data_IF_946444415526
#
_entry.id   IF_946444415526
#
_cell.length_a   1.000
_cell.length_b   1.000
_cell.length_c   1.000
_cell.angle_alpha   90.00
_cell.angle_beta   90.00
_cell.angle_gamma   90.00
#
_symmetry.space_group_name_H-M   'P 1'
#
loop_
_entity.id
_entity.type
_entity.pdbx_description
1 polymer ?
#
# COMPACT_ATOMS: atom_id res chain seq x y z
N UNK A 1 -63.60 4.99 -49.23
CA UNK A 1 -62.36 3.64 -48.84
C UNK A 1 -61.47 4.60 -48.76
N UNK A 2 -60.88 4.13 -47.36
CA UNK A 2 -59.36 4.05 -46.79
C UNK A 2 -58.29 5.12 -47.38
N UNK A 3 -58.20 6.21 -46.61
CA UNK A 3 -57.27 6.28 -45.52
C UNK A 3 -55.99 5.89 -45.77
N UNK A 4 -54.75 7.54 -45.75
CA UNK A 4 -53.40 6.99 -45.33
C UNK A 4 -53.23 8.14 -44.62
N UNK A 5 -52.84 7.88 -43.66
CA UNK A 5 -52.37 9.02 -41.87
C UNK A 5 -50.64 8.76 -42.34
N UNK A 6 -50.43 10.14 -42.72
CA UNK A 6 -48.69 9.87 -42.89
C UNK A 6 -48.39 10.23 -41.43
N UNK A 7 -47.46 8.58 -40.99
CA UNK A 7 -47.04 8.96 -39.51
C UNK A 7 -45.50 9.35 -39.68
N UNK A 8 -45.36 10.60 -39.30
CA UNK A 8 -43.79 10.89 -39.36
C UNK A 8 -43.36 10.47 -38.34
N UNK A 9 -41.99 9.29 -38.51
CA UNK A 9 -41.13 8.59 -38.03
C UNK A 9 -40.30 9.96 -37.42
N UNK A 10 -40.07 10.46 -36.26
CA UNK A 10 -38.72 11.43 -35.85
C UNK A 10 -37.69 9.83 -36.23
N UNK A 11 -37.21 10.07 -37.08
CA UNK A 11 -35.37 9.33 -37.13
C UNK A 11 -34.53 10.26 -36.13
N UNK A 12 -34.73 9.69 -34.62
CA UNK A 12 -33.43 9.99 -33.80
C UNK A 12 -32.18 9.61 -34.51
N UNK A 13 -31.86 10.56 -34.72
CA UNK A 13 -30.26 10.78 -35.33
C UNK A 13 -29.13 10.21 -33.77
N UNK A 14 -28.98 8.97 -34.05
CA UNK A 14 -28.31 8.72 -33.11
C UNK A 14 -26.99 9.27 -33.44
N UNK A 15 -26.30 10.31 -32.88
CA UNK A 15 -24.92 11.02 -32.80
C UNK A 15 -23.94 9.95 -32.61
N UNK A 16 -23.69 9.34 -33.59
CA UNK A 16 -22.70 8.93 -32.77
C UNK A 16 -21.08 9.58 -32.21
N UNK A 17 -21.15 8.96 -30.95
CA UNK A 17 -19.85 9.98 -30.16
C UNK A 17 -18.60 9.95 -31.16
N UNK A 18 -18.11 11.31 -31.03
CA UNK A 18 -16.71 11.20 -31.69
C UNK A 18 -15.72 10.12 -31.02
N UNK A 19 -14.81 9.95 -32.34
CA UNK A 19 -13.60 8.84 -31.65
C UNK A 19 -12.78 9.36 -30.40
N UNK A 20 -11.94 8.88 -29.91
CA UNK A 20 -11.48 8.98 -28.73
C UNK A 20 -10.22 10.19 -29.38
N UNK A 21 -9.94 11.24 -28.74
CA UNK A 21 -8.73 12.33 -29.69
C UNK A 21 -7.60 11.40 -29.47
N UNK A 22 -6.60 10.99 -30.35
CA UNK A 22 -4.96 10.45 -30.26
C UNK A 22 -4.41 11.52 -28.89
N UNK A 23 -4.52 12.62 -28.80
CA UNK A 23 -4.04 13.44 -27.19
C UNK A 23 -4.54 12.94 -26.27
N UNK A 24 -5.94 11.93 -25.83
CA UNK A 24 -5.83 11.10 -24.94
C UNK A 24 -5.54 10.02 -24.44
N UNK A 25 -4.90 9.40 -25.46
CA UNK A 25 -4.35 8.06 -25.70
C UNK A 25 -3.04 8.28 -25.29
N UNK A 26 -2.02 9.04 -25.98
CA UNK A 26 -1.20 9.20 -25.39
C UNK A 26 -0.99 10.13 -23.69
N UNK A 27 -1.53 10.76 -23.64
CA UNK A 27 -1.66 11.22 -22.05
C UNK A 27 -1.80 9.78 -20.88
N UNK A 28 -2.69 9.15 -21.61
CA UNK A 28 -2.85 7.60 -20.88
C UNK A 28 -1.89 6.86 -20.53
N UNK A 29 -1.55 6.82 -21.95
CA UNK A 29 -0.04 6.05 -21.86
C UNK A 29 1.28 6.55 -21.44
N UNK A 30 1.14 7.95 -21.18
CA UNK A 30 2.60 8.67 -20.46
C UNK A 30 2.24 8.23 -19.16
N UNK A 31 0.90 8.14 -18.61
CA UNK A 31 0.73 8.38 -17.17
C UNK A 31 0.83 6.93 -16.81
N UNK A 32 0.77 6.07 -17.43
CA UNK A 32 0.82 4.42 -17.09
C UNK A 32 2.62 4.63 -16.97
N UNK A 33 3.23 4.87 -18.16
CA UNK A 33 4.86 4.26 -17.83
C UNK A 33 5.46 5.20 -16.98
N UNK A 34 4.77 6.75 -16.66
CA UNK A 34 5.18 7.19 -15.34
C UNK A 34 4.99 6.69 -14.01
N UNK A 35 3.78 5.71 -14.25
CA UNK A 35 3.95 5.16 -12.82
C UNK A 35 4.40 3.79 -12.66
N UNK A 36 4.83 2.97 -14.04
CA UNK A 36 6.04 1.86 -13.67
C UNK A 36 7.14 2.43 -13.58
N UNK A 37 7.22 3.33 -13.87
CA UNK A 37 8.62 3.94 -14.00
C UNK A 37 9.45 4.39 -12.53
N UNK A 38 8.28 4.87 -11.71
CA UNK A 38 7.84 5.35 -10.74
C UNK A 38 7.93 4.17 -9.83
N UNK A 39 7.31 3.09 -9.64
CA UNK A 39 6.91 2.20 -8.77
C UNK A 39 7.96 0.47 -9.08
N UNK A 40 8.26 0.37 -10.16
CA UNK A 40 8.50 -1.31 -10.55
C UNK A 40 9.78 -1.46 -9.59
N UNK A 41 10.74 -0.12 -9.78
CA UNK A 41 12.20 -0.32 -8.65
C UNK A 41 12.32 -0.72 -7.23
N UNK A 42 10.40 -0.43 -6.57
CA UNK A 42 10.42 -1.20 -5.45
C UNK A 42 9.75 -2.24 -5.04
N UNK A 43 9.56 -3.35 -6.55
CA UNK A 43 9.14 -4.21 -6.40
C UNK A 43 10.16 -5.31 -6.58
N UNK A 44 9.96 -6.64 -5.96
CA UNK A 44 11.02 -7.96 -5.72
C UNK A 44 10.70 -8.89 -5.91
N UNK A 45 11.58 -9.59 -7.09
CA UNK A 45 11.20 -11.26 -6.85
C UNK A 45 11.52 -12.22 -5.78
N UNK A 46 10.69 -12.82 -5.41
CA UNK A 46 11.01 -14.10 -4.27
C UNK A 46 11.00 -14.67 -4.76
N UNK A 47 12.42 -15.94 -4.07
CA UNK A 47 12.57 -17.31 -4.74
C UNK A 47 12.54 -17.74 -3.10
N UNK A 48 11.76 -19.54 -3.15
CA UNK A 48 11.79 -19.93 -2.07
C UNK A 48 12.10 -21.44 -2.29
N UNK A 49 12.31 -22.57 -0.87
CA UNK A 49 11.96 -23.78 -1.66
C UNK A 49 10.69 -24.14 -1.83
N UNK A 50 10.49 -24.31 -3.42
CA UNK A 50 9.35 -24.83 -3.60
C UNK A 50 7.70 -23.58 -4.23
N UNK A 51 8.24 -22.40 -3.99
CA UNK A 51 7.30 -21.05 -4.46
C UNK A 51 8.68 -20.34 -4.59
N UNK A 52 7.68 -19.43 -5.64
CA UNK A 52 8.15 -18.37 -6.53
C UNK A 52 7.07 -16.72 -6.69
N UNK A 53 7.60 -16.02 -6.33
CA UNK A 53 6.70 -14.78 -5.93
C UNK A 53 7.22 -13.81 -6.36
N UNK A 54 6.53 -12.44 -6.51
CA UNK A 54 6.78 -10.90 -5.91
C UNK A 54 6.82 -10.37 -4.26
N UNK A 55 7.41 -9.35 -4.40
CA UNK A 55 7.26 -9.01 -2.60
C UNK A 55 7.35 -7.16 -3.22
N UNK A 56 6.89 -6.35 -2.60
CA UNK A 56 7.74 -4.97 -2.26
C UNK A 56 8.16 -3.96 -0.91
N UNK A 57 9.31 -3.35 -1.13
CA UNK A 57 9.79 -2.88 -0.21
C UNK A 57 8.87 -1.85 0.46
N UNK A 58 8.69 -1.74 1.44
CA UNK A 58 7.63 -0.91 2.44
C UNK A 58 8.59 0.10 2.94
N UNK A 59 9.84 -0.16 3.89
CA UNK A 59 10.66 0.18 4.22
C UNK A 59 12.05 0.20 3.37
N UNK A 60 13.08 1.98 3.31
CA UNK A 60 13.91 2.04 2.61
C UNK A 60 15.23 1.08 3.20
N UNK A 61 14.88 0.74 4.20
CA UNK A 61 16.01 0.01 5.90
C UNK A 61 15.59 -1.60 4.54
N UNK A 62 15.11 -2.07 4.20
CA UNK A 62 14.84 -3.71 3.47
C UNK A 62 13.92 -4.29 3.85
N UNK A 63 13.19 -3.89 4.58
CA UNK A 63 11.19 -4.21 4.68
C UNK A 63 10.69 -4.28 3.66
N UNK A 64 9.99 -5.65 3.34
CA UNK A 64 9.80 -6.45 1.84
C UNK A 64 8.15 -6.58 2.45
N UNK A 65 7.22 -6.63 1.97
CA UNK A 65 5.62 -7.28 2.08
C UNK A 65 5.32 -8.16 0.85
N UNK A 66 5.30 -9.28 0.85
CA UNK A 66 5.00 -10.57 0.00
C UNK A 66 3.97 -11.26 0.64
N UNK A 67 3.59 -12.43 0.04
CA UNK A 67 2.42 -13.52 0.72
C UNK A 67 3.35 -14.53 1.39
N UNK A 68 2.68 -15.22 2.16
CA UNK A 68 2.61 -15.81 3.23
C UNK A 68 2.96 -17.53 2.60
N UNK A 69 2.19 -17.64 1.26
CA UNK A 69 2.51 -18.82 0.41
C UNK A 69 4.04 -19.08 -0.54
N UNK A 70 4.33 -17.33 -0.79
CA UNK A 70 5.51 -17.63 -1.70
C UNK A 70 6.63 -17.56 -0.96
N UNK A 71 6.34 -17.24 0.65
CA UNK A 71 8.12 -17.74 1.49
C UNK A 71 7.91 -19.28 1.89
N UNK A 72 6.14 -19.79 2.17
CA UNK A 72 6.02 -20.96 2.64
C UNK A 72 6.89 -20.91 4.06
N UNK A 73 7.29 -22.01 4.37
CA UNK A 73 7.80 -22.19 5.96
C UNK A 73 9.30 -22.21 6.40
N UNK A 74 9.96 -21.50 4.82
CA UNK A 74 11.51 -21.36 4.39
C UNK A 74 12.00 -19.69 5.87
N UNK A 75 13.15 -19.69 6.02
CA UNK A 75 13.42 -19.14 7.12
C UNK A 75 14.09 -18.06 6.55
N UNK A 76 14.63 -18.15 5.54
CA UNK A 76 15.75 -17.14 4.49
C UNK A 76 14.94 -17.44 3.42
N UNK A 77 14.81 -16.89 2.32
CA UNK A 77 14.39 -16.79 0.78
C UNK A 77 15.70 -15.83 -0.02
N UNK A 78 15.53 -15.96 -1.40
CA UNK A 78 16.42 -15.42 -2.32
C UNK A 78 15.69 -14.19 -2.87
N UNK A 79 16.00 -12.90 -2.24
CA UNK A 79 15.18 -11.50 -2.95
C UNK A 79 16.16 -11.17 -4.19
N UNK A 80 15.47 -10.91 -5.48
CA UNK A 80 16.11 -9.96 -6.24
C UNK A 80 15.29 -8.92 -6.77
N UNK A 81 15.96 -7.63 -6.71
CA UNK A 81 15.82 -6.10 -6.68
C UNK A 81 15.56 -6.38 -8.18
N UNK A 82 14.97 -5.08 -8.27
CA UNK A 82 14.60 -4.46 -9.82
C UNK A 82 16.27 -4.55 -10.73
N UNK A 83 17.06 -3.98 -10.09
CA UNK A 83 18.42 -4.23 -11.04
C UNK A 83 18.87 -4.76 -10.89
N UNK A 84 18.38 -6.32 -10.14
CA UNK A 84 19.08 -7.74 -10.95
C UNK A 84 19.96 -8.58 -9.37
N UNK A 85 20.04 -6.97 -8.31
CA UNK A 85 21.07 -7.34 -7.02
C UNK A 85 20.51 -8.61 -6.76
N UNK A 86 20.87 -9.40 -6.34
CA UNK A 86 20.33 -10.94 -5.27
C UNK A 86 20.86 -10.57 -4.36
N UNK A 87 19.58 -10.90 -2.87
CA UNK A 87 20.39 -10.92 -1.61
C UNK A 87 19.42 -11.82 -1.01
N UNK A 88 20.05 -12.24 0.24
CA UNK A 88 19.09 -13.44 1.23
C UNK A 88 18.10 -12.31 2.12
N UNK A 89 16.85 -12.73 2.37
CA UNK A 89 15.92 -12.15 2.70
C UNK A 89 15.84 -13.25 4.11
N UNK A 90 15.52 -12.73 5.80
CA UNK A 90 14.85 -13.20 6.08
C UNK A 90 13.30 -12.97 6.76
N UNK A 91 13.01 -14.12 6.83
CA UNK A 91 11.29 -14.24 6.98
C UNK A 91 11.29 -13.50 8.41
N UNK A 92 11.08 -12.46 8.86
CA UNK A 92 10.49 -11.58 10.02
C UNK A 92 9.25 -11.85 10.37
N UNK A 93 8.20 -12.19 9.93
CA UNK A 93 6.73 -12.28 10.36
C UNK A 93 5.87 -12.90 9.20
N UNK A 94 4.76 -13.73 10.16
CA UNK A 94 3.76 -14.16 8.99
C UNK A 94 2.54 -14.28 9.89
N UNK A 95 1.29 -13.73 8.83
CA UNK A 95 0.32 -14.03 8.89
C UNK A 95 -0.47 -14.76 8.22
N UNK A 96 -0.38 -15.93 8.44
CA UNK A 96 -0.87 -17.28 7.52
C UNK A 96 -1.92 -17.29 7.13
N UNK A 97 -3.54 -17.02 7.70
CA UNK A 97 -4.46 -17.00 8.06
C UNK A 97 -4.52 -15.84 6.57
N UNK A 98 -3.88 -14.89 6.28
CA UNK A 98 -4.16 -13.74 5.84
C UNK A 98 -3.39 -13.93 4.43
N UNK A 99 -2.13 -15.00 4.42
CA UNK A 99 -1.41 -15.00 3.71
C UNK A 99 -0.58 -13.64 3.41
N UNK A 100 -0.16 -13.39 4.26
CA UNK A 100 0.89 -11.81 4.65
C UNK A 100 2.19 -12.78 4.81
N UNK A 101 3.00 -12.03 5.09
CA UNK A 101 4.56 -12.16 5.36
C UNK A 101 5.58 -10.65 5.21
N UNK A 102 6.39 -10.69 6.26
CA UNK A 102 7.49 -9.80 5.87
C UNK A 102 8.96 -10.28 5.90
N UNK A 103 9.79 -9.82 4.81
CA UNK A 103 10.86 -10.22 4.88
C UNK A 103 12.00 -8.67 5.09
N UNK A 104 12.98 -9.18 5.24
CA UNK A 104 13.78 -8.62 5.51
C UNK A 104 15.45 -8.63 4.95
N UNK A 105 15.44 -7.78 4.11
CA UNK A 105 17.18 -7.74 3.43
C UNK A 105 17.81 -7.03 3.93
N UNK A 106 19.27 -7.05 3.90
CA UNK A 106 20.19 -6.18 4.55
C UNK A 106 21.00 -4.96 3.35
N UNK A 107 20.18 -4.10 3.08
CA UNK A 107 20.14 -3.06 2.31
C UNK A 107 19.04 -1.67 2.62
N UNK A 108 20.20 -0.60 2.32
CA UNK A 108 19.58 0.30 2.72
C UNK A 108 19.64 1.38 1.46
N UNK A 109 18.61 2.58 1.67
CA UNK A 109 18.63 2.90 0.36
C UNK A 109 17.48 3.21 -0.57
N UNK A 110 16.44 2.20 -0.50
CA UNK A 110 15.91 1.23 -1.66
C UNK A 110 14.68 2.40 -1.82
N UNK A 111 14.49 2.20 -3.28
CA UNK A 111 13.26 2.70 -3.39
C UNK A 111 12.05 1.77 -2.64
N UNK A 112 10.94 2.57 -2.16
CA UNK A 112 9.69 2.43 -1.45
C UNK A 112 8.51 2.25 -2.13
N UNK A 113 7.50 1.59 -1.30
CA UNK A 113 6.19 1.87 -2.00
C UNK A 113 5.28 2.58 -0.70
N UNK A 114 4.18 3.15 -0.52
CA UNK A 114 3.44 3.62 0.44
C UNK A 114 2.32 2.67 0.15
N UNK A 115 1.98 2.13 1.87
CA UNK A 115 0.77 1.69 1.50
C UNK A 115 -0.96 2.47 1.86
N UNK A 116 -1.63 2.40 0.72
CA UNK A 116 -2.75 3.69 1.47
C UNK A 116 -3.44 3.57 2.14
N UNK A 117 -3.16 3.84 3.52
CA UNK A 117 -3.41 3.58 5.25
C UNK A 117 -5.00 4.64 4.96
N UNK A 118 -5.95 3.97 5.22
CA UNK A 118 -7.40 4.59 5.55
C UNK A 118 -8.22 5.32 3.94
N UNK A 119 -7.10 4.92 2.95
CA UNK A 119 -8.38 4.77 2.07
C UNK A 119 -8.14 3.70 1.27
N UNK A 120 -9.74 3.21 1.84
CA UNK A 120 -10.55 2.06 1.04
C UNK A 120 -10.54 2.12 -0.11
N UNK A 121 -10.69 0.79 -0.82
CA UNK A 121 -10.70 0.28 -2.29
C UNK A 121 -11.98 0.52 -2.58
N UNK A 122 -12.74 1.11 -3.35
CA UNK A 122 -14.04 1.69 -4.21
C UNK A 122 -13.94 0.06 -5.81
N UNK A 123 -15.60 -0.49 -5.77
CA UNK A 123 -15.62 -1.23 -7.22
C UNK A 123 -15.57 0.06 -8.16
N UNK A 124 -15.30 -0.21 -9.01
CA UNK A 124 -15.40 0.74 -10.32
C UNK A 124 -13.72 1.63 -10.01
N UNK A 125 -12.85 1.51 -9.09
CA UNK A 125 -11.96 2.27 -8.93
C UNK A 125 -10.59 1.58 -10.73
N UNK A 126 -9.88 2.15 -10.92
CA UNK A 126 -8.63 2.01 -11.58
C UNK A 126 -7.66 1.28 -10.59
N UNK A 127 -6.99 0.73 -11.38
CA UNK A 127 -5.81 -0.01 -10.83
C UNK A 127 -4.87 -0.86 -11.28
N UNK A 128 -3.33 -0.50 -11.10
CA UNK A 128 -2.37 -1.19 -11.92
C UNK A 128 -1.93 -2.31 -10.84
N UNK A 129 -1.10 -3.07 -11.37
CA UNK A 129 -0.16 -4.29 -10.92
C UNK A 129 1.27 -3.82 -11.89
N UNK A 130 2.28 -4.02 -10.54
CA UNK A 130 3.51 -4.48 -11.22
C UNK A 130 3.66 -5.61 -10.30
N UNK A 131 4.60 -6.72 -11.51
CA UNK A 131 4.65 -7.85 -10.71
C UNK A 131 5.79 -8.67 -11.68
N UNK A 132 6.85 -9.23 -10.97
CA UNK A 132 7.51 -10.25 -11.84
C UNK A 132 7.47 -11.59 -11.98
N UNK A 133 7.01 -11.63 -13.10
CA UNK A 133 6.24 -13.10 -13.52
C UNK A 133 7.64 -14.37 -13.45
N UNK A 134 6.87 -15.65 -13.66
CA UNK A 134 7.91 -16.78 -13.60
C UNK A 134 8.79 -16.64 -15.44
N UNK A 135 10.10 -15.95 -15.24
CA UNK A 135 11.25 -16.32 -16.38
C UNK A 135 11.55 -14.91 -16.37
N UNK A 136 11.60 -14.12 -15.29
CA UNK A 136 12.73 -12.64 -15.45
C UNK A 136 11.89 -11.46 -15.80
N UNK A 137 10.60 -11.40 -16.45
CA UNK A 137 10.05 -10.73 -17.42
C UNK A 137 9.39 -9.51 -16.01
N UNK A 138 9.46 -8.37 -15.61
CA UNK A 138 8.74 -7.21 -15.11
C UNK A 138 7.46 -7.02 -15.99
N UNK A 139 5.78 -7.43 -15.91
CA UNK A 139 5.00 -7.04 -15.67
C UNK A 139 4.64 -5.70 -15.32
N UNK A 140 4.22 -4.83 -16.45
CA UNK A 140 2.63 -3.89 -15.87
C UNK A 140 1.35 -4.11 -15.88
N UNK A 141 0.67 -4.24 -15.64
CA UNK A 141 -0.59 -4.37 -16.15
C UNK A 141 -1.94 -3.55 -15.51
N UNK A 142 -3.11 -3.20 -16.09
CA UNK A 142 -3.98 -2.17 -15.12
C UNK A 142 -5.24 -2.81 -15.68
N UNK A 143 -6.31 -2.80 -14.50
CA UNK A 143 -8.14 -3.09 -14.69
C UNK A 143 -8.38 -2.25 -13.48
N UNK A 144 -9.58 -2.87 -12.88
CA UNK A 144 -10.48 -2.73 -12.11
C UNK A 144 -10.78 -2.92 -11.26
N UNK A 145 -11.72 -2.65 -10.01
CA UNK A 145 -11.82 -3.42 -8.84
C UNK A 145 -13.19 -3.44 -9.27
N UNK A 146 -13.21 -5.28 -9.39
CA UNK A 146 -14.70 -5.71 -9.85
C UNK A 146 -15.97 -5.66 -8.70
N UNK A 147 -15.33 -6.08 -7.12
CA UNK A 147 -16.14 -6.73 -6.29
C UNK A 147 -15.16 -6.28 -5.28
N UNK A 148 -16.03 -6.53 -3.80
CA UNK A 148 -15.09 -5.84 -2.35
C UNK A 148 -15.97 -7.14 -1.36
N UNK A 149 -15.49 -8.42 -0.90
CA UNK A 149 -15.45 -9.48 0.27
C UNK A 149 -14.99 -8.75 1.17
N UNK A 150 -15.91 -8.23 1.70
CA UNK A 150 -15.75 -6.85 3.77
C UNK A 150 -15.35 -7.98 4.98
N UNK A 151 -15.43 -7.78 5.91
CA UNK A 151 -15.35 -8.37 7.03
C UNK A 151 -16.38 -9.56 7.31
N UNK A 152 -16.13 -10.72 7.80
CA UNK A 152 -17.06 -11.75 8.39
C UNK A 152 -16.31 -12.95 7.16
N UNK A 153 -15.63 -12.77 6.81
CA UNK A 153 -15.19 -13.97 5.57
C UNK A 153 -13.94 -14.18 6.15
N UNK A 154 -13.31 -15.32 6.50
CA UNK A 154 -12.04 -15.59 7.17
C UNK A 154 -11.16 -15.01 6.45
N UNK A 155 -10.55 -14.67 5.10
CA UNK A 155 -9.55 -13.98 4.40
C UNK A 155 -10.31 -13.02 3.75
N UNK A 156 -10.03 -11.09 4.38
CA UNK A 156 -11.02 -10.20 3.22
C UNK A 156 -10.13 -10.11 2.24
N UNK A 157 -10.69 -9.90 0.87
CA UNK A 157 -10.40 -9.62 -0.16
C UNK A 157 -10.90 -8.62 -1.11
N UNK A 158 -10.46 -7.96 -2.06
CA UNK A 158 -11.23 -7.61 -3.38
C UNK A 158 -10.90 -8.04 -4.49
N UNK A 159 -12.04 -8.04 -5.22
CA UNK A 159 -11.77 -8.92 -6.80
C UNK A 159 -11.35 -7.44 -7.50
N UNK A 160 -10.39 -8.21 -8.76
CA UNK A 160 -10.05 -7.51 -9.87
C UNK A 160 -9.70 -7.70 -10.72
N UNK A 161 -9.77 -7.56 -12.01
CA UNK A 161 -9.77 -7.85 -13.47
C UNK A 161 -8.18 -7.01 -13.80
N UNK A 162 -7.68 -7.05 -13.07
CA UNK A 162 -5.84 -6.78 -13.55
C UNK A 162 -5.39 -8.08 -13.78
N UNK A 163 -4.95 -8.21 -15.08
CA UNK A 163 -4.55 -9.68 -15.57
C UNK A 163 -3.60 -9.82 -14.57
N UNK A 164 -3.12 -11.28 -14.23
CA UNK A 164 -2.26 -11.71 -13.15
C UNK A 164 -1.22 -12.88 -14.51
N UNK A 165 -0.36 -12.89 -13.94
CA UNK A 165 0.72 -14.00 -14.72
C UNK A 165 1.26 -14.84 -13.08
N UNK A 166 2.01 -16.52 -13.73
CA UNK A 166 2.22 -16.31 -12.39
C UNK A 166 3.31 -16.33 -11.88
N UNK A 167 3.99 -15.94 -10.59
CA UNK A 167 5.07 -15.26 -9.98
C UNK A 167 4.48 -13.55 -9.95
N UNK A 168 3.58 -13.24 -10.10
CA UNK A 168 2.45 -11.76 -9.44
C UNK A 168 1.89 -12.14 -7.82
N UNK A 169 1.64 -12.98 -7.09
CA UNK A 169 1.44 -13.44 -5.93
C UNK A 169 2.43 -12.78 -5.45
N UNK A 170 2.14 -11.84 -3.93
CA UNK A 170 3.10 -10.80 -2.87
C UNK A 170 2.95 -9.77 -3.82
N UNK A 171 2.45 -9.48 -4.70
CA UNK A 171 2.65 -8.00 -5.55
C UNK A 171 2.05 -7.19 -5.41
N UNK A 172 2.71 -5.74 -5.91
CA UNK A 172 1.66 -4.14 -5.11
C UNK A 172 0.50 -4.29 -6.27
N UNK A 173 -0.89 -3.99 -5.69
CA UNK A 173 -2.02 -3.00 -6.48
C UNK A 173 -1.76 -1.85 -6.47
N UNK A 174 -1.97 -1.37 -7.27
CA UNK A 174 -1.55 0.11 -7.27
C UNK A 174 -2.71 1.09 -7.68
N UNK A 175 -3.00 2.58 -6.88
CA UNK A 175 -4.25 3.06 -7.22
C UNK A 175 -3.47 4.29 -8.25
N UNK A 176 -3.88 5.20 -8.81
CA UNK A 176 -3.51 6.38 -9.46
C UNK A 176 -2.70 7.02 -9.17
N UNK A 177 -2.27 6.90 -7.65
CA UNK A 177 -1.38 7.75 -7.12
C UNK A 177 0.05 7.43 -6.61
N UNK A 178 0.39 5.86 -7.35
CA UNK A 178 1.24 5.13 -6.89
C UNK A 178 1.23 4.60 -5.50
N UNK A 179 0.11 4.61 -4.84
CA UNK A 179 0.21 4.08 -3.35
C UNK A 179 -0.81 3.08 -3.23
N UNK A 180 -0.15 1.79 -2.34
CA UNK A 180 -0.61 0.10 -2.70
C UNK A 180 -1.69 0.14 -1.81
N UNK A 181 -2.72 -0.12 -2.70
CA UNK A 181 -4.25 -0.41 -2.27
C UNK A 181 -4.43 -1.40 -1.90
N UNK A 182 -3.56 -2.90 -2.76
CA UNK A 182 -3.61 -3.92 -2.04
C UNK A 182 -2.48 -5.02 -2.40
N UNK A 183 -2.45 -6.21 -1.98
CA UNK A 183 -1.42 -7.36 -2.13
C UNK A 183 -1.95 -8.71 -2.98
N UNK A 184 -1.63 -8.70 -4.22
CA UNK A 184 -1.94 -9.61 -5.10
C UNK A 184 -1.79 -10.83 -4.72
N UNK A 185 -3.09 -11.92 -4.38
CA UNK A 185 -2.91 -13.24 -3.62
C UNK A 185 -3.18 -14.72 -4.14
N UNK A 186 -4.38 -14.20 -5.38
CA UNK A 186 -4.92 -15.51 -5.70
C UNK A 186 -6.18 -15.08 -7.00
N UNK A 187 -5.79 -16.11 -8.08
CA UNK A 187 -6.89 -16.23 -9.10
C UNK A 187 -7.79 -17.26 -8.87
N UNK A 188 -9.25 -17.43 -9.82
CA UNK A 188 -9.29 -18.19 -9.79
C UNK A 188 -9.21 -19.16 -11.22
N UNK A 189 -8.48 -20.59 -10.86
CA UNK A 189 -7.89 -21.34 -11.93
C UNK A 189 -9.26 -21.52 -13.11
N UNK A 190 -10.38 -21.31 -12.53
CA UNK A 190 -11.65 -21.98 -13.27
C UNK A 190 -12.64 -20.71 -14.36
N UNK A 191 -11.85 -19.50 -13.77
CA UNK A 191 -12.67 -18.52 -14.63
C UNK A 191 -11.51 -17.12 -15.19
N UNK A 192 -11.74 -16.37 -16.23
CA UNK A 192 -11.18 -15.70 -16.63
C UNK A 192 -11.03 -14.19 -16.02
N UNK A 193 -10.68 -13.53 -15.98
CA UNK A 193 -10.17 -12.03 -15.19
C UNK A 193 -10.92 -12.19 -13.96
N UNK A 194 -10.84 -13.01 -12.90
CA UNK A 194 -11.46 -13.10 -11.55
C UNK A 194 -10.20 -13.40 -10.97
N UNK A 195 -9.17 -12.40 -9.80
CA UNK A 195 -8.34 -12.07 -9.37
C UNK A 195 -8.31 -11.15 -7.74
N UNK A 196 -7.79 -11.90 -7.11
CA UNK A 196 -8.02 -11.40 -5.91
C UNK A 196 -6.75 -10.71 -5.61
N UNK A 197 -6.95 -9.60 -4.64
CA UNK A 197 -6.19 -8.64 -3.73
C UNK A 197 -6.32 -8.81 -2.47
N UNK A 198 -4.92 -9.11 -1.49
CA UNK A 198 -5.36 -8.79 -0.15
C UNK A 198 -5.31 -7.47 0.12
N UNK A 199 -6.60 -6.46 1.26
CA UNK A 199 -6.34 -4.66 1.27
C UNK A 199 -5.52 -4.23 2.23
N UNK A 200 -4.76 -3.45 1.70
CA UNK A 200 -3.21 -2.78 2.09
C UNK A 200 -3.79 -2.93 3.52
N UNK A 201 -5.47 -2.01 4.26
CA UNK A 201 -5.72 -2.07 5.21
C UNK A 201 -5.61 -3.20 6.24
N UNK A 202 -5.87 -4.30 5.75
CA UNK A 202 -5.62 -5.68 6.43
C UNK A 202 -3.84 -5.47 6.58
N UNK A 203 -3.37 -5.58 5.60
CA UNK A 203 -1.92 -5.70 6.29
C UNK A 203 -1.11 -5.04 6.60
N UNK A 204 -1.23 -3.39 7.16
CA UNK A 204 -1.28 -2.77 8.00
C UNK A 204 -1.88 -3.25 9.75
N UNK A 205 -2.81 -3.68 9.73
CA UNK A 205 -4.07 -4.24 10.74
C UNK A 205 -3.44 -5.41 11.46
N UNK A 206 -2.61 -6.36 10.95
CA UNK A 206 -2.21 -7.51 10.94
C UNK A 206 -0.87 -7.82 10.56
N UNK A 207 -0.08 -7.04 10.46
CA UNK A 207 1.52 -7.03 10.50
C UNK A 207 2.31 -6.08 11.79
N UNK A 208 2.53 -6.84 12.81
CA UNK A 208 3.31 -5.75 13.59
C UNK A 208 4.40 -4.71 13.13
N UNK A 209 5.59 -5.31 11.84
CA UNK A 209 6.16 -5.09 11.24
C UNK A 209 6.12 -3.52 10.18
N UNK A 210 4.45 -3.77 10.48
CA UNK A 210 3.87 -2.54 9.43
C UNK A 210 3.53 -1.51 10.43
N UNK A 211 3.38 -1.62 11.36
CA UNK A 211 2.89 -0.16 12.05
C UNK A 211 4.17 0.91 12.09
N UNK A 212 3.82 1.71 12.05
CA UNK A 212 5.11 3.04 12.42
C UNK A 212 5.09 2.48 13.56
N UNK A 213 7.01 2.99 13.33
CA UNK A 213 7.42 2.80 14.37
C UNK A 213 7.22 4.03 14.77
N UNK A 214 6.03 4.56 15.80
CA UNK A 214 6.11 5.79 16.13
C UNK A 214 7.40 6.02 16.98
N UNK A 215 7.92 7.28 16.45
CA UNK A 215 9.06 8.22 17.33
C UNK A 215 8.29 8.78 18.39
N UNK A 216 8.22 7.52 19.66
CA UNK A 216 7.10 8.45 20.67
C UNK A 216 7.99 9.64 21.20
N UNK A 217 7.43 10.72 21.59
CA UNK A 217 7.74 11.84 22.50
C UNK A 217 7.36 11.31 23.87
N UNK A 218 8.49 10.66 24.78
CA UNK A 218 8.41 10.43 26.25
C UNK A 218 8.54 11.89 26.88
N UNK A 219 7.23 12.54 27.84
CA UNK A 219 7.41 13.95 27.91
C UNK A 219 6.94 13.87 29.33
N UNK A 220 7.88 14.25 30.36
CA UNK A 220 7.84 14.09 31.67
C UNK A 220 7.21 15.88 32.22
N UNK A 221 5.97 15.96 33.05
CA UNK A 221 5.78 17.33 33.78
C UNK A 221 5.20 17.16 34.78
N UNK A 222 4.96 17.76 35.75
CA UNK A 222 4.40 18.18 37.00
C UNK A 222 3.06 17.12 36.67
N UNK A 223 2.46 16.26 38.06
CA UNK A 223 0.94 15.79 38.14
C UNK A 223 -0.08 16.51 37.67
N UNK A 224 -1.01 16.02 36.57
CA UNK A 224 -1.83 17.12 36.29
C UNK A 224 -1.89 18.39 35.40
N UNK A 225 -0.73 18.75 34.82
CA UNK A 225 -0.16 19.59 34.03
C UNK A 225 -0.43 19.17 32.61
N UNK A 226 -1.34 20.18 31.92
CA UNK A 226 -1.77 19.54 30.80
C UNK A 226 -0.65 19.72 29.74
N UNK A 227 -0.47 18.90 28.75
CA UNK A 227 0.87 18.94 28.12
C UNK A 227 0.23 18.92 26.54
N UNK A 228 0.95 20.11 25.38
CA UNK A 228 0.93 20.18 24.38
C UNK A 228 1.88 19.60 23.27
N UNK A 229 1.23 18.49 22.24
CA UNK A 229 2.43 18.48 20.59
C UNK A 229 1.81 19.05 19.74
N UNK A 230 2.70 20.23 18.99
CA UNK A 230 2.18 20.86 17.46
C UNK A 230 0.69 21.50 17.76
N UNK A 231 0.45 22.59 19.51
CA UNK A 231 -0.66 22.47 19.38
C UNK A 231 -1.97 21.86 19.86
N UNK A 232 -1.94 20.73 19.62
CA UNK A 232 -2.81 19.73 20.54
C UNK A 232 -2.59 19.25 21.69
N UNK A 233 -3.33 18.87 22.78
CA UNK A 233 -3.34 18.98 24.16
C UNK A 233 -3.29 16.93 23.63
N UNK A 234 -2.44 16.41 24.70
CA UNK A 234 -2.26 15.24 24.17
C UNK A 234 -2.25 14.47 25.74
N UNK A 235 -2.34 14.78 26.84
CA UNK A 235 -2.80 14.52 28.23
C UNK A 235 -2.13 15.30 29.13
N UNK A 236 -1.56 14.80 30.23
CA UNK A 236 -1.66 15.24 31.40
C UNK A 236 -0.22 14.68 32.27
N UNK A 237 0.43 15.32 33.17
CA UNK A 237 1.95 14.80 33.87
C UNK A 237 1.16 13.53 34.84
N UNK A 238 1.97 12.82 35.39
CA UNK A 238 3.60 13.27 35.57
C UNK A 238 4.35 12.35 33.95
N UNK A 239 3.54 11.98 33.02
CA UNK A 239 3.90 10.96 32.34
C UNK A 239 3.26 10.76 30.53
N UNK A 240 3.27 11.53 29.61
CA UNK A 240 2.93 11.68 28.37
C UNK A 240 3.65 10.84 27.68
N UNK A 241 3.47 9.64 26.79
CA UNK A 241 3.90 8.80 25.45
C UNK A 241 3.17 9.53 24.35
N UNK A 242 3.32 10.15 23.89
CA UNK A 242 2.64 11.01 22.07
C UNK A 242 3.18 10.22 21.18
N UNK A 243 2.59 9.37 20.87
CA UNK A 243 3.41 8.70 18.68
C UNK A 243 3.29 9.86 17.85
N UNK A 244 4.61 10.47 17.55
CA UNK A 244 4.28 11.54 16.45
C UNK A 244 5.35 11.48 15.53
N UNK A 245 5.17 12.10 14.03
CA UNK A 245 5.50 11.56 12.66
C UNK A 245 7.22 12.22 13.09
N UNK A 246 8.39 11.40 12.08
CA UNK A 246 9.65 11.75 11.67
C UNK A 246 9.57 13.54 11.66
N UNK A 247 10.23 14.31 12.31
CA UNK A 247 10.54 15.88 12.07
C UNK A 247 10.88 16.12 13.53
N UNK A 248 10.39 17.74 13.26
CA UNK A 248 10.28 18.76 14.61
C UNK A 248 9.27 18.48 15.21
N UNK A 249 9.11 18.74 16.11
CA UNK A 249 7.84 18.92 17.46
C UNK A 249 8.05 19.75 18.19
N UNK A 250 6.77 20.60 18.54
CA UNK A 250 6.86 22.15 19.56
C UNK A 250 5.74 20.94 20.63
N UNK A 251 6.75 21.03 21.73
CA UNK A 251 5.95 20.33 22.73
C UNK A 251 6.15 21.60 24.12
N UNK A 252 4.88 21.88 24.31
CA UNK A 252 5.06 22.56 26.05
C UNK A 252 3.76 21.95 26.41
N UNK A 253 4.24 22.71 27.91
CA UNK A 253 3.04 22.47 28.93
C UNK A 253 2.52 24.14 29.51
N UNK A 254 2.05 24.36 30.58
CA UNK A 254 1.61 25.57 31.00
C UNK A 254 2.04 25.44 32.67
N UNK A 255 2.85 25.70 33.10
CA UNK A 255 3.36 25.40 34.73
C UNK A 255 3.40 26.90 35.31
N UNK A 256 2.54 26.78 36.33
CA UNK A 256 2.20 27.97 37.45
C UNK A 256 1.94 29.13 36.60
N UNK A 257 0.76 29.27 35.48
CA UNK A 257 0.84 30.18 34.63
C UNK A 257 1.75 30.67 33.05
N UNK A 258 3.06 29.96 33.46
CA UNK A 258 4.53 30.22 32.94
C UNK A 258 4.09 29.18 31.53
N UNK A 259 4.39 29.43 30.31
CA UNK A 259 4.71 28.68 29.04
C UNK A 259 6.16 28.23 29.01
N UNK A 260 6.24 27.03 29.41
CA UNK A 260 7.48 26.29 29.58
C UNK A 260 7.44 25.14 27.89
N UNK A 261 8.13 25.43 26.94
CA UNK A 261 7.83 25.03 25.62
C UNK A 261 9.31 24.39 25.51
N UNK A 262 9.59 23.53 24.25
CA UNK A 262 10.77 22.80 23.98
C UNK A 262 10.36 22.30 21.81
N UNK A 263 11.39 22.50 21.75
CA UNK A 263 11.50 22.25 20.25
C UNK A 263 12.23 20.84 20.05
N UNK A 264 11.43 19.70 19.51
CA UNK A 264 12.45 18.24 19.85
C UNK A 264 11.99 17.31 18.39
N UNK A 265 13.22 16.67 18.21
CA UNK A 265 13.34 15.96 16.82
C UNK A 265 12.71 14.67 17.11
N UNK A 266 12.11 13.91 16.43
CA UNK A 266 11.59 12.81 16.04
C UNK A 266 12.25 12.05 14.88
N UNK A 267 12.93 10.89 14.84
CA UNK A 267 13.52 10.02 16.19
C UNK A 267 14.50 10.32 16.94
N UNK A 268 14.84 9.91 18.39
CA UNK A 268 15.83 10.24 19.24
C UNK A 268 16.17 11.23 19.83
N UNK A 269 15.14 11.05 21.25
CA UNK A 269 15.28 12.16 22.16
C UNK A 269 15.64 11.06 23.73
N UNK A 270 16.09 11.12 24.37
CA UNK A 270 15.88 11.34 26.16
C UNK A 270 14.38 11.70 26.13
N UNK A 271 13.82 11.41 27.98
CA UNK A 271 12.34 11.96 27.78
C UNK A 271 12.95 13.59 28.35
N UNK A 272 11.75 14.38 27.91
CA UNK A 272 11.77 15.49 26.99
C UNK A 272 10.79 16.09 29.16
N UNK A 273 11.92 16.74 30.10
CA UNK A 273 11.78 17.21 30.90
C UNK A 273 10.92 18.82 31.35
N UNK A 274 9.72 18.77 31.50
CA UNK A 274 9.00 20.37 31.44
C UNK A 274 8.73 20.80 32.82
N UNK A 275 9.77 21.26 33.30
CA UNK A 275 9.88 21.84 34.49
C UNK A 275 9.92 23.17 34.79
#
# INVERSE_FOLDING_TARGET
MRSFLLVLTALTLCAAAPPARPEAVAALEAFQRALFEATAPAVVFIAADGGLGSGFIVKDDGLILTNAHVVGRAATVEVILHDGRKLAGLVIERAENLDLALVRVGATGLPTLRLAAGEPVSVGAWVAAVGHGEGGAWTFTTGMVSNIYPKGAARPVFQTQIPLNPGSSGGPVLNSAGKVVGIVTAGMSSAQAINFAIPSDVALRSLRGLEPVCSCLIIQAPAGVPIYVDGQSVGAGPRVVEPVADGEHKVFAVIGGRKVEAVVRSPGQAPIELK
#
